data_IF_467895728198
#
_entry.id   IF_467895728198
#
_cell.length_a   1.000
_cell.length_b   1.000
_cell.length_c   1.000
_cell.angle_alpha   90.00
_cell.angle_beta   90.00
_cell.angle_gamma   90.00
#
_symmetry.space_group_name_H-M   'P 1'
#
loop_
_entity.id
_entity.type
_entity.pdbx_description
1 polymer ?
#
# COMPACT_ATOMS: atom_id res chain seq x y z
N UNK A 1 8.95 2.23 18.84
CA UNK A 1 7.19 2.35 18.88
C UNK A 1 6.99 0.86 18.70
N UNK A 2 5.94 0.05 19.01
CA UNK A 2 4.97 -1.17 18.19
C UNK A 2 4.76 -0.97 16.98
N UNK A 3 5.37 -1.64 16.39
CA UNK A 3 4.84 -2.04 14.51
C UNK A 3 3.65 -2.99 14.56
N UNK A 4 2.57 -2.25 14.40
CA UNK A 4 1.23 -3.42 14.41
C UNK A 4 0.15 -2.88 13.42
N UNK A 5 0.14 -2.10 12.48
CA UNK A 5 -0.58 -1.51 11.71
C UNK A 5 0.09 -2.42 10.22
N UNK A 6 -0.30 -3.53 9.81
CA UNK A 6 -0.03 -4.17 8.32
C UNK A 6 0.04 -2.83 7.01
N UNK A 7 0.58 -3.52 6.26
CA UNK A 7 0.62 -2.58 5.33
C UNK A 7 0.99 -3.58 4.17
N UNK A 8 0.13 -3.14 2.90
CA UNK A 8 -0.04 -3.85 1.52
C UNK A 8 0.72 -2.60 0.70
N UNK A 9 1.82 -3.21 -0.01
CA UNK A 9 2.71 -2.28 -0.90
C UNK A 9 1.92 -2.79 -2.65
N UNK A 10 1.77 -1.84 -3.26
CA UNK A 10 2.04 -2.29 -4.83
C UNK A 10 2.99 -1.24 -5.60
N UNK A 11 3.97 -2.03 -6.06
CA UNK A 11 5.01 -1.43 -6.17
C UNK A 11 5.71 -2.12 -7.87
N UNK A 12 6.28 -1.59 -8.76
CA UNK A 12 6.51 -1.69 -10.13
C UNK A 12 8.02 -2.93 -10.14
N UNK A 13 8.67 -3.00 -9.20
CA UNK A 13 9.74 -4.00 -9.35
C UNK A 13 9.85 -4.41 -7.83
N UNK A 14 9.86 -5.60 -7.24
CA UNK A 14 10.09 -6.09 -6.06
C UNK A 14 11.33 -5.96 -5.16
N UNK A 15 12.69 -5.95 -6.16
CA UNK A 15 13.62 -5.52 -5.08
C UNK A 15 14.21 -4.75 -5.31
N UNK A 16 13.43 -3.36 -5.82
CA UNK A 16 13.32 -2.00 -5.21
C UNK A 16 12.50 -1.82 -3.74
N UNK A 17 11.21 -2.63 -4.29
CA UNK A 17 10.38 -2.27 -3.11
C UNK A 17 10.31 -2.71 -1.46
N UNK A 18 11.74 -4.31 -1.73
CA UNK A 18 12.04 -4.77 -0.93
C UNK A 18 13.57 -4.01 0.00
N UNK A 19 13.91 -3.10 -0.98
CA UNK A 19 15.22 -2.46 -0.22
C UNK A 19 14.59 -0.87 0.69
N UNK A 20 13.35 -0.76 0.01
CA UNK A 20 13.27 0.77 -0.29
C UNK A 20 12.38 1.18 0.51
N UNK A 21 11.53 0.38 0.92
CA UNK A 21 10.13 0.64 1.57
C UNK A 21 9.98 0.65 3.14
N UNK A 22 10.40 -1.12 3.23
CA UNK A 22 10.82 -1.27 4.70
C UNK A 22 11.32 -0.27 5.75
N UNK A 23 12.61 -0.03 5.19
CA UNK A 23 13.40 1.38 5.47
C UNK A 23 12.62 2.73 6.31
N UNK A 24 11.56 3.34 5.13
CA UNK A 24 10.75 4.16 5.16
C UNK A 24 9.88 3.99 7.05
N UNK A 25 9.20 2.60 7.15
CA UNK A 25 8.66 2.69 7.87
C UNK A 25 9.25 2.12 9.88
N UNK A 26 10.66 2.45 9.69
CA UNK A 26 11.33 1.87 10.63
C UNK A 26 11.06 3.32 11.88
N UNK A 27 11.22 2.84 12.69
CA UNK A 27 10.17 3.88 13.91
C UNK A 27 9.21 4.51 14.25
N UNK A 28 8.58 4.05 12.91
CA UNK A 28 6.36 4.16 12.92
C UNK A 28 5.67 2.60 13.27
N UNK A 29 4.64 3.23 13.48
CA UNK A 29 3.93 1.73 13.96
C UNK A 29 3.60 1.03 12.70
N UNK A 30 3.92 1.23 11.41
CA UNK A 30 3.52 0.51 10.33
C UNK A 30 4.41 -0.46 9.68
N UNK A 31 4.14 -1.55 9.44
CA UNK A 31 4.98 -2.35 8.28
C UNK A 31 4.38 -3.09 7.66
N UNK A 32 5.36 -3.61 6.54
CA UNK A 32 5.54 -4.11 5.27
C UNK A 32 4.74 -5.55 5.27
N UNK A 33 3.66 -5.71 5.34
CA UNK A 33 3.06 -7.12 5.61
C UNK A 33 2.99 -8.07 4.23
N UNK A 34 3.14 -7.13 3.19
CA UNK A 34 3.07 -7.90 1.63
C UNK A 34 3.47 -7.31 0.79
N UNK A 35 3.98 -7.12 -0.35
CA UNK A 35 4.73 -6.16 -1.84
C UNK A 35 4.23 -6.83 -3.04
N UNK A 36 3.30 -6.06 -3.19
CA UNK A 36 2.94 -6.88 -5.19
C UNK A 36 3.84 -6.18 -6.43
N UNK A 37 4.09 -7.09 -7.18
CA UNK A 37 5.67 -6.81 -8.00
C UNK A 37 4.37 -7.10 -8.90
N UNK A 38 4.75 -5.54 -10.21
CA UNK A 38 3.72 -5.43 -12.02
C UNK A 38 5.38 -6.08 -12.33
N UNK A 39 6.61 -6.29 -12.43
CA UNK A 39 7.10 -6.19 -13.95
C UNK A 39 8.29 -7.72 -13.43
N UNK A 40 8.68 -7.66 -12.06
CA UNK A 40 9.95 -8.82 -11.51
C UNK A 40 9.40 -10.36 -11.25
N UNK A 41 8.42 -10.68 -10.84
CA UNK A 41 7.62 -11.51 -10.53
C UNK A 41 7.22 -12.20 -12.10
N UNK A 42 7.07 -13.82 -11.85
CA UNK A 42 6.05 -14.44 -13.22
C UNK A 42 4.85 -13.61 -13.24
N UNK A 43 4.48 -14.12 -14.26
CA UNK A 43 3.12 -13.73 -14.85
C UNK A 43 2.26 -13.53 -13.78
N UNK A 44 1.71 -15.04 -13.07
CA UNK A 44 0.92 -15.67 -12.28
C UNK A 44 0.87 -14.79 -11.02
N UNK A 45 2.14 -14.61 -10.56
CA UNK A 45 1.75 -13.93 -9.57
C UNK A 45 2.51 -12.51 -9.43
N UNK A 46 1.87 -11.72 -10.39
CA UNK A 46 2.07 -9.95 -10.65
C UNK A 46 0.79 -9.72 -10.31
N UNK A 47 0.92 -8.61 -9.62
CA UNK A 47 -0.15 -7.56 -9.81
C UNK A 47 -1.35 -7.73 -10.34
N UNK A 48 -2.67 -8.60 -9.93
CA UNK A 48 -3.78 -8.41 -10.79
C UNK A 48 -4.77 -7.95 -9.84
N UNK A 49 -6.21 -7.45 -10.17
CA UNK A 49 -6.98 -7.09 -9.02
C UNK A 49 -7.44 -8.82 -8.45
N UNK A 50 -7.13 -9.59 -9.29
CA UNK A 50 -7.89 -11.26 -8.37
C UNK A 50 -6.17 -11.13 -7.35
N UNK A 51 -4.91 -11.26 -7.59
CA UNK A 51 -4.14 -11.37 -6.60
C UNK A 51 -4.22 -10.19 -5.82
N UNK A 52 -4.66 -9.38 -5.51
CA UNK A 52 -4.61 -8.25 -4.39
C UNK A 52 -5.73 -8.95 -3.80
N UNK A 53 -6.81 -9.43 -3.98
CA UNK A 53 -8.37 -10.07 -3.44
C UNK A 53 -7.35 -10.65 -2.17
N UNK A 54 -6.81 -11.90 -3.42
CA UNK A 54 -6.31 -13.08 -2.52
C UNK A 54 -5.43 -12.21 -1.33
N UNK A 55 -4.36 -11.76 -1.32
CA UNK A 55 -3.72 -11.15 -0.61
C UNK A 55 -4.36 -10.29 1.14
N UNK A 56 -5.43 -9.21 0.82
CA UNK A 56 -6.44 -9.01 1.26
C UNK A 56 -6.77 -9.70 2.15
N UNK A 57 -7.84 -10.97 1.69
CA UNK A 57 -8.44 -11.81 2.31
C UNK A 57 -7.99 -12.78 2.87
N UNK A 58 -7.25 -13.14 3.08
CA UNK A 58 -5.90 -14.34 3.82
C UNK A 58 -4.81 -13.84 4.80
N UNK A 59 -4.62 -12.40 4.57
CA UNK A 59 -3.57 -11.87 5.12
C UNK A 59 -3.90 -11.47 6.79
N UNK A 60 -3.31 -12.04 7.81
CA UNK A 60 -3.40 -11.93 9.47
C UNK A 60 -2.41 -11.42 9.99
N UNK A 61 -2.25 -10.47 11.10
CA UNK A 61 -3.11 -9.07 10.79
C UNK A 61 -3.43 -9.03 9.59
N UNK A 62 -4.83 -8.55 9.91
CA UNK A 62 -5.48 -7.78 8.71
C UNK A 62 -4.86 -6.47 8.10
N UNK A 63 -4.40 -6.27 6.76
CA UNK A 63 -4.19 -5.00 6.13
C UNK A 63 -5.14 -4.15 6.67
N UNK A 64 -4.71 -2.76 7.02
CA UNK A 64 -5.06 -1.43 7.50
C UNK A 64 -5.01 -0.79 5.98
N UNK A 65 -3.47 -0.91 5.74
CA UNK A 65 -3.22 0.09 4.62
C UNK A 65 -2.80 -0.23 3.23
N UNK A 66 -3.06 0.29 2.39
CA UNK A 66 -3.00 0.15 0.78
C UNK A 66 -2.21 1.03 0.68
N UNK A 67 -1.18 0.74 -0.29
CA UNK A 67 -0.14 1.57 -0.53
C UNK A 67 0.55 1.65 -2.05
N UNK A 68 -0.11 2.17 -3.29
CA UNK A 68 0.31 2.62 -4.57
C UNK A 68 1.58 3.21 -4.48
N UNK A 69 3.07 2.63 -4.99
CA UNK A 69 3.89 3.35 -5.64
C UNK A 69 3.82 4.40 -6.32
N UNK A 70 4.59 4.91 -6.20
CA UNK A 70 5.07 6.46 -7.47
C UNK A 70 5.47 5.93 -8.63
N UNK A 71 5.99 4.54 -9.03
CA UNK A 71 6.02 4.25 -10.41
C UNK A 71 4.76 2.99 -10.94
N UNK A 72 3.98 3.06 -10.45
CA UNK A 72 2.65 2.60 -10.75
C UNK A 72 2.29 3.13 -11.73
N UNK A 73 1.35 2.80 -12.87
CA UNK A 73 0.62 3.51 -13.74
C UNK A 73 -0.77 4.19 -12.92
N UNK A 74 -0.63 5.52 -13.28
CA UNK A 74 -2.11 6.05 -12.58
C UNK A 74 -3.38 5.14 -13.35
N UNK A 75 -3.71 4.88 -14.38
CA UNK A 75 -4.25 3.57 -14.82
C UNK A 75 -4.32 2.79 -13.63
N UNK A 76 -4.04 2.10 -12.81
CA UNK A 76 -4.09 0.74 -11.61
C UNK A 76 -4.70 1.49 -10.87
N UNK A 77 -4.70 2.75 -10.35
CA UNK A 77 -5.31 3.58 -9.10
C UNK A 77 -6.86 3.25 -8.96
N UNK A 78 -7.70 3.12 -10.11
CA UNK A 78 -9.25 2.59 -10.01
C UNK A 78 -9.25 1.45 -9.73
N UNK A 79 -8.74 0.68 -10.28
CA UNK A 79 -8.96 -0.88 -10.05
C UNK A 79 -8.30 -1.21 -8.99
N UNK A 80 -7.23 -0.54 -8.47
CA UNK A 80 -6.67 -0.97 -7.28
C UNK A 80 -7.60 -0.47 -5.85
N UNK A 81 -8.39 0.74 -6.07
CA UNK A 81 -9.05 1.19 -5.12
C UNK A 81 -10.53 0.47 -4.83
N UNK A 82 -11.24 -0.12 -5.99
CA UNK A 82 -12.09 -0.76 -5.94
C UNK A 82 -12.34 -2.27 -5.32
N UNK A 83 -10.90 -2.78 -5.75
CA UNK A 83 -10.69 -3.97 -4.50
C UNK A 83 -10.27 -3.67 -3.12
N UNK A 84 -9.60 -2.64 -2.78
CA UNK A 84 -9.81 -1.91 -1.61
C UNK A 84 -11.04 -1.92 -0.81
N UNK A 85 -12.22 -1.02 -1.59
CA UNK A 85 -13.21 -1.21 -1.43
C UNK A 85 -14.02 -2.24 -1.04
N UNK A 86 -14.05 -2.83 -1.61
CA UNK A 86 -14.62 -4.39 -1.84
C UNK A 86 -13.99 -5.15 -0.35
N UNK A 87 -12.70 -5.34 -0.24
CA UNK A 87 -12.12 -6.00 1.06
C UNK A 87 -12.64 -5.31 2.43
N UNK A 88 -12.83 -4.11 2.41
CA UNK A 88 -13.43 -2.76 3.34
C UNK A 88 -15.14 -3.59 3.58
N UNK A 89 -15.71 -3.54 2.58
CA UNK A 89 -17.20 -3.63 3.10
C UNK A 89 -17.61 -5.44 2.89
N UNK A 90 -16.39 -6.26 2.76
CA UNK A 90 -17.06 -7.72 2.79
C UNK A 90 -16.31 -7.84 3.55
N UNK A 91 -14.94 -7.77 4.09
CA UNK A 91 -14.19 -8.52 5.12
C UNK A 91 -14.23 -7.40 6.51
N UNK A 92 -13.20 -6.35 6.27
CA UNK A 92 -13.09 -5.48 7.73
C UNK A 92 -14.94 -4.83 8.65
N UNK A 93 -15.61 -4.63 7.69
CA UNK A 93 -17.35 -4.03 8.63
C UNK A 93 -17.71 -5.30 8.75
N UNK A 94 -17.48 -6.99 8.45
CA UNK A 94 -17.88 -7.71 8.84
C UNK A 94 -17.35 -8.58 9.78
N UNK A 95 -16.31 -8.59 10.26
CA UNK A 95 -15.15 -9.15 11.28
C UNK A 95 -15.13 -8.55 12.46
N UNK A 96 -16.32 -8.95 13.56
CA UNK A 96 -16.84 -8.78 14.71
C UNK A 96 -15.50 -7.99 15.72
N UNK A 97 -14.74 -9.26 15.71
CA UNK A 97 -13.40 -9.03 16.97
C UNK A 97 -12.02 -8.79 16.12
N UNK A 98 -12.55 -7.29 15.45
CA UNK A 98 -10.97 -6.40 14.97
C UNK A 98 -11.20 -5.01 16.25
N UNK A 99 -9.76 -5.47 16.63
CA UNK A 99 -9.25 -4.62 17.79
C UNK A 99 -9.11 -3.45 17.23
N UNK A 100 -9.32 -3.05 15.90
CA UNK A 100 -9.32 -1.49 15.38
C UNK A 100 -10.71 -0.98 14.67
N UNK A 101 -11.38 -1.69 14.60
CA UNK A 101 -12.53 -1.95 13.90
C UNK A 101 -12.23 -1.38 12.84
N UNK A 102 -13.64 -1.77 11.53
CA UNK A 102 -13.29 -1.07 10.19
C UNK A 102 -12.86 0.17 9.53
N UNK A 103 -13.20 1.64 10.74
CA UNK A 103 -13.03 2.86 10.10
C UNK A 103 -11.39 3.39 10.14
N UNK A 104 -10.78 2.41 10.58
CA UNK A 104 -9.18 2.42 10.64
C UNK A 104 -8.52 1.80 9.36
N UNK A 105 -8.61 2.46 8.38
CA UNK A 105 -8.40 1.57 7.17
C UNK A 105 -7.96 3.12 6.55
N UNK A 106 -6.93 2.90 5.26
CA UNK A 106 -6.66 4.15 4.19
C UNK A 106 -6.28 3.44 3.16
N UNK A 107 -6.85 3.63 1.95
CA UNK A 107 -5.77 3.20 0.76
C UNK A 107 -4.89 4.84 -0.10
N UNK A 108 -4.28 4.32 -0.38
CA UNK A 108 -3.03 5.83 -0.66
C UNK A 108 -2.40 5.69 -1.97
N UNK A 109 -3.12 6.14 -2.68
CA UNK A 109 -2.98 6.09 -4.10
C UNK A 109 -2.37 7.26 -4.58
N UNK A 110 -1.05 7.21 -4.25
CA UNK A 110 -0.15 8.21 -4.93
C UNK A 110 0.33 8.81 -6.40
N UNK A 111 0.05 7.94 -7.28
CA UNK A 111 -0.11 7.82 -8.61
C UNK A 111 -0.76 8.44 -9.21
N UNK A 112 -1.56 9.41 -8.86
CA UNK A 112 -2.69 10.38 -9.11
C UNK A 112 -2.28 11.77 -9.25
N UNK A 113 -1.15 11.72 -7.88
CA UNK A 113 -0.67 13.05 -7.67
C UNK A 113 0.95 12.86 -7.71
N UNK A 114 1.92 12.03 -7.65
CA UNK A 114 2.97 12.40 -7.41
C UNK A 114 3.94 11.25 -8.26
N UNK A 115 3.27 10.41 -9.64
CA UNK A 115 3.34 9.53 -11.05
C UNK A 115 5.21 9.97 -10.85
N UNK A 116 5.88 9.42 -11.46
CA UNK A 116 6.76 9.60 -11.85
C UNK A 116 6.90 8.19 -12.50
N UNK A 117 7.66 8.46 -13.98
CA UNK A 117 8.21 7.89 -14.90
C UNK A 117 9.14 6.18 -15.08
N UNK A 118 8.62 5.50 -14.89
CA UNK A 118 10.08 4.32 -14.48
C UNK A 118 11.30 4.47 -14.82
N UNK A 119 11.14 4.59 -16.58
CA UNK A 119 12.00 5.06 -17.33
C UNK A 119 13.02 6.03 -16.86
N UNK A 120 12.83 7.11 -16.07
CA UNK A 120 13.33 8.33 -15.50
C UNK A 120 13.93 8.29 -14.25
N UNK A 121 14.49 7.07 -13.91
CA UNK A 121 15.18 7.00 -12.60
C UNK A 121 15.57 8.48 -12.08
N UNK A 122 16.09 9.48 -12.41
CA UNK A 122 17.18 10.71 -12.56
C UNK A 122 16.33 11.83 -11.88
N UNK A 123 14.66 11.19 -11.60
CA UNK A 123 13.93 12.57 -11.48
C UNK A 123 13.19 12.00 -10.26
N UNK A 124 12.97 10.86 -9.98
CA UNK A 124 12.21 10.21 -8.76
C UNK A 124 12.78 10.77 -7.42
N UNK A 125 14.24 11.44 -7.01
CA UNK A 125 14.02 12.23 -5.55
C UNK A 125 13.98 13.03 -5.04
N UNK A 126 13.36 13.97 -6.27
CA UNK A 126 12.45 14.90 -5.57
C UNK A 126 11.13 15.08 -5.38
N UNK A 127 10.45 13.81 -6.10
CA UNK A 127 9.20 13.01 -5.86
C UNK A 127 9.03 12.37 -4.54
N UNK A 128 10.37 11.32 -4.34
CA UNK A 128 10.56 10.92 -3.24
C UNK A 128 10.20 11.23 -1.98
N UNK A 129 10.70 12.57 -1.65
CA UNK A 129 10.48 13.37 -0.51
C UNK A 129 9.17 13.84 -0.29
N UNK A 130 8.29 14.80 -1.64
CA UNK A 130 7.06 14.51 -1.34
C UNK A 130 6.07 13.80 -1.38
N UNK A 131 6.27 12.90 -1.91
CA UNK A 131 5.64 11.22 -1.50
C UNK A 131 5.57 11.19 -0.46
N UNK A 132 6.54 10.63 0.18
CA UNK A 132 6.84 10.24 1.67
C UNK A 132 5.95 11.05 2.50
N UNK A 133 6.25 12.17 3.10
CA UNK A 133 5.14 13.06 3.41
C UNK A 133 4.13 13.22 3.10
N UNK A 134 3.38 12.67 2.07
CA UNK A 134 2.20 12.45 2.16
C UNK A 134 1.55 11.40 2.04
N UNK A 135 2.42 10.69 1.91
CA UNK A 135 2.27 9.00 2.43
C UNK A 135 1.98 8.49 3.99
N UNK A 136 2.71 10.01 4.94
CA UNK A 136 2.45 9.88 6.28
C UNK A 136 1.12 10.70 6.37
N UNK A 137 1.02 11.31 5.59
CA UNK A 137 -0.15 12.65 6.09
C UNK A 137 -1.22 11.60 6.30
N UNK A 138 -1.26 10.99 5.09
CA UNK A 138 -2.77 10.02 4.74
C UNK A 138 -2.42 8.70 5.80
N UNK A 139 -1.45 8.01 6.08
CA UNK A 139 -1.48 6.86 7.23
C UNK A 139 -1.91 7.70 8.75
N UNK A 140 -0.97 8.41 8.81
CA UNK A 140 -1.19 8.95 10.39
C UNK A 140 -2.39 9.67 10.58
N UNK A 141 -3.45 10.19 9.58
CA UNK A 141 -4.58 10.88 9.84
C UNK A 141 -5.91 9.71 9.47
N UNK A 142 -5.40 8.30 9.34
CA UNK A 142 -6.11 7.50 9.70
C UNK A 142 -5.71 6.43 10.63
N UNK A 143 -4.74 6.78 11.10
CA UNK A 143 -4.47 5.41 12.20
C UNK A 143 -3.63 6.19 13.97
N UNK A 144 -3.31 7.72 13.50
CA UNK A 144 -3.29 8.07 14.92
C UNK A 144 -4.54 9.02 15.30
N UNK A 145 -4.14 9.30 16.86
CA UNK A 145 -4.79 10.09 17.09
C UNK A 145 -4.70 11.66 16.57
N UNK A 146 -5.96 12.86 16.54
CA UNK A 146 -5.98 13.88 16.29
C UNK A 146 -5.75 14.92 17.31
#
# INVERSE_FOLDING_TARGET
>A
MKQDIPVVVIGLGRGRGISDIPPIFENTPYYVAACMDLTEVEEEYRYSPHNLAVILHNLHPRPRALLIGIAVDPSYTQPVERVWNEYVDKVLKLEKNDSRGWQENVCVSLPRTHFVDPQKPETWPEVRSTWQKEMFRQLDGAFLPK
#
